data_IF_429245746113
#
_entry.id   IF_429245746113
#
_cell.length_a   1.000
_cell.length_b   1.000
_cell.length_c   1.000
_cell.angle_alpha   90.00
_cell.angle_beta   90.00
_cell.angle_gamma   90.00
#
_symmetry.space_group_name_H-M   'P 1'
#
loop_
_entity.id
_entity.type
_entity.pdbx_description
1 polymer ?
#
# COMPACT_ATOMS: atom_id res chain seq x y z
N UNK A 1 -34.38 -4.48 -6.48
CA UNK A 1 -33.60 -2.90 -6.22
C UNK A 1 -33.42 -2.63 -5.14
N UNK A 2 -34.54 -2.32 -3.61
CA UNK A 2 -34.16 -2.07 -2.49
C UNK A 2 -32.28 -2.40 -1.89
N UNK A 3 -32.33 -3.73 -2.09
CA UNK A 3 -31.08 -4.62 -1.74
C UNK A 3 -29.67 -4.46 -1.76
N UNK A 4 -29.86 -3.78 -3.63
CA UNK A 4 -28.72 -3.12 -3.49
C UNK A 4 -28.27 -1.95 -3.57
N UNK A 5 -29.44 -0.87 -3.21
CA UNK A 5 -29.09 0.40 -3.13
C UNK A 5 -28.68 0.08 -1.47
N UNK A 6 -28.91 -0.40 -0.58
CA UNK A 6 -28.78 -0.13 0.69
C UNK A 6 -27.22 -1.11 1.00
N UNK A 7 -26.94 -1.90 0.08
CA UNK A 7 -25.55 -2.17 0.21
C UNK A 7 -24.22 -1.51 -0.33
N UNK A 8 -24.92 0.05 -1.38
CA UNK A 8 -24.02 0.64 -2.26
C UNK A 8 -24.24 1.28 -1.21
N UNK A 9 -25.10 1.87 -0.57
CA UNK A 9 -24.69 2.39 1.07
C UNK A 9 -23.97 2.38 1.82
N UNK A 10 -23.83 0.62 2.38
CA UNK A 10 -22.67 0.32 2.95
C UNK A 10 -21.32 0.41 2.62
N UNK A 11 -21.14 0.03 1.63
CA UNK A 11 -19.67 -0.05 0.87
C UNK A 11 -19.30 1.76 0.56
N UNK A 12 -20.19 2.70 0.80
CA UNK A 12 -19.43 3.89 0.59
C UNK A 12 -19.33 4.45 2.20
N UNK A 13 -20.36 4.12 2.86
CA UNK A 13 -20.03 4.45 4.34
C UNK A 13 -18.60 3.37 5.04
N UNK A 14 -18.31 2.78 4.60
CA UNK A 14 -17.05 1.75 5.30
C UNK A 14 -15.88 1.94 4.23
N UNK A 15 -15.62 2.49 3.15
CA UNK A 15 -14.77 3.02 2.52
C UNK A 15 -14.45 4.47 3.19
N UNK A 16 -15.40 5.39 3.82
CA UNK A 16 -15.26 5.86 3.98
C UNK A 16 -14.63 6.31 5.48
N UNK A 17 -15.19 5.24 6.36
CA UNK A 17 -14.72 4.56 7.74
C UNK A 17 -12.95 4.36 7.07
N UNK A 18 -12.54 3.58 6.36
CA UNK A 18 -11.54 2.63 6.30
C UNK A 18 -10.29 4.26 5.81
N UNK A 19 -10.71 5.23 4.76
CA UNK A 19 -10.05 6.59 4.77
C UNK A 19 -9.62 7.04 5.81
N UNK A 20 -10.85 7.10 6.76
CA UNK A 20 -10.52 8.35 7.93
C UNK A 20 -9.09 7.12 8.98
N UNK A 21 -9.37 6.09 8.79
CA UNK A 21 -8.80 5.24 10.06
C UNK A 21 -7.47 5.49 9.55
N UNK A 22 -6.72 5.18 8.27
CA UNK A 22 -5.86 5.39 7.55
C UNK A 22 -4.86 6.83 7.23
N UNK A 23 -5.91 7.45 7.84
CA UNK A 23 -5.28 9.22 7.94
C UNK A 23 -5.21 9.25 9.62
N UNK A 24 -5.71 8.99 10.29
CA UNK A 24 -6.02 9.10 12.06
C UNK A 24 -5.16 8.19 12.62
N UNK A 25 -4.28 7.32 12.29
CA UNK A 25 -3.24 5.75 12.96
C UNK A 25 -3.57 6.46 14.34
N UNK A 26 -2.68 7.70 14.76
CA UNK A 26 -2.64 8.16 15.86
C UNK A 26 -4.04 8.67 16.49
N UNK A 27 -4.78 9.04 16.47
CA UNK A 27 -5.62 9.37 16.92
C UNK A 27 -6.78 7.87 18.04
N UNK A 28 -8.14 8.86 18.43
CA UNK A 28 -8.85 8.05 18.93
C UNK A 28 -9.87 6.95 18.01
N UNK A 29 -9.31 5.94 17.83
CA UNK A 29 -10.06 4.70 16.35
C UNK A 29 -11.20 4.40 17.71
N UNK A 30 -11.54 4.15 18.71
CA UNK A 30 -12.36 3.71 19.49
C UNK A 30 -13.66 3.55 18.66
N UNK A 31 -14.78 2.23 18.65
CA UNK A 31 -15.64 1.71 18.16
C UNK A 31 -16.84 2.83 18.26
N UNK A 32 -16.88 3.84 18.82
CA UNK A 32 -17.93 4.97 19.12
C UNK A 32 -17.18 6.02 18.29
N UNK A 33 -16.32 6.44 18.15
CA UNK A 33 -16.06 7.38 17.48
C UNK A 33 -16.26 7.10 15.63
N UNK A 34 -15.73 5.75 15.41
CA UNK A 34 -15.71 5.15 14.02
C UNK A 34 -17.25 5.17 13.75
N UNK A 35 -17.95 3.92 14.49
CA UNK A 35 -19.51 4.10 14.42
C UNK A 35 -20.30 5.61 13.93
N UNK A 36 -20.01 6.68 14.69
CA UNK A 36 -20.57 8.21 14.46
C UNK A 36 -20.21 8.09 12.87
N UNK A 37 -18.36 8.34 12.66
CA UNK A 37 -18.36 8.39 11.23
C UNK A 37 -19.24 7.83 10.08
N UNK A 38 -19.32 6.44 10.11
CA UNK A 38 -19.99 5.67 9.60
C UNK A 38 -21.75 5.91 9.80
N UNK A 39 -22.24 6.59 10.04
CA UNK A 39 -23.66 7.20 10.70
C UNK A 39 -24.57 5.64 11.01
N UNK A 40 -23.70 4.93 11.83
CA UNK A 40 -24.40 3.51 12.17
C UNK A 40 -24.03 3.36 14.07
N UNK A 41 -25.18 2.76 14.44
CA UNK A 41 -24.92 2.46 15.45
C UNK A 41 -23.46 1.47 15.85
N UNK A 42 -22.88 1.18 17.19
CA UNK A 42 -21.75 0.73 17.42
C UNK A 42 -21.94 -0.52 17.38
N UNK A 43 -23.23 -1.45 17.28
CA UNK A 43 -23.43 -2.89 17.17
C UNK A 43 -23.79 -3.03 15.97
N UNK A 44 -24.44 -2.21 15.10
CA UNK A 44 -24.89 -2.60 14.01
C UNK A 44 -23.16 -2.31 12.66
N UNK A 45 -22.22 -1.42 13.09
CA UNK A 45 -21.17 -0.75 12.58
C UNK A 45 -20.59 -2.03 12.59
N UNK A 46 -19.82 -2.45 14.12
CA UNK A 46 -19.62 -3.67 14.45
C UNK A 46 -19.18 -4.89 13.30
N UNK A 47 -20.92 -5.38 12.98
CA UNK A 47 -21.34 -6.25 12.42
C UNK A 47 -20.88 -6.12 10.58
N UNK A 48 -21.58 -4.99 10.61
CA UNK A 48 -21.13 -4.68 8.90
C UNK A 48 -19.56 -4.49 8.67
N UNK A 49 -18.91 -3.97 9.39
CA UNK A 49 -17.23 -3.79 9.20
C UNK A 49 -16.59 -5.07 9.19
N UNK A 50 -16.94 -6.03 10.01
CA UNK A 50 -16.56 -7.19 10.19
C UNK A 50 -16.92 -7.87 8.72
N UNK A 51 -18.19 -7.81 8.33
CA UNK A 51 -18.80 -8.84 7.24
C UNK A 51 -18.29 -7.91 5.72
N UNK A 52 -17.99 -6.77 5.79
CA UNK A 52 -16.83 -6.45 4.39
C UNK A 52 -15.74 -6.58 4.51
N UNK A 53 -14.75 -6.25 5.76
CA UNK A 53 -13.17 -6.10 5.47
C UNK A 53 -12.68 -7.33 6.36
N UNK A 54 -13.92 -8.23 6.80
CA UNK A 54 -13.16 -9.76 7.22
C UNK A 54 -12.68 -9.92 8.27
N UNK A 55 -12.29 -8.34 9.02
CA UNK A 55 -11.75 -8.51 10.66
C UNK A 55 -12.70 -7.97 11.14
N UNK A 56 -12.14 -7.86 12.80
CA UNK A 56 -12.75 -6.64 13.97
C UNK A 56 -11.64 -5.18 13.51
N UNK A 57 -12.97 -4.59 13.76
CA UNK A 57 -11.85 -2.96 13.62
C UNK A 57 -11.02 -2.76 14.33
N UNK A 58 -11.44 -3.68 15.34
CA UNK A 58 -10.03 -3.50 16.87
C UNK A 58 -8.32 -4.11 16.28
N UNK A 59 -8.89 -5.28 15.30
CA UNK A 59 -7.53 -5.85 14.67
C UNK A 59 -7.15 -5.46 13.60
N UNK A 60 -8.33 -4.68 12.72
CA UNK A 60 -7.70 -4.02 11.80
C UNK A 60 -6.79 -2.77 11.77
N UNK A 61 -7.31 -2.56 13.46
CA UNK A 61 -6.12 -1.19 13.33
C UNK A 61 -5.25 -1.25 13.93
N UNK A 62 -5.55 -2.42 14.90
CA UNK A 62 -3.66 -2.92 15.38
C UNK A 62 -3.03 -3.24 14.42
N UNK A 63 -3.49 -4.07 13.45
CA UNK A 63 -2.22 -4.39 12.08
C UNK A 63 -1.83 -3.68 11.47
N UNK A 64 -2.87 -2.37 11.37
CA UNK A 64 -2.53 -1.22 10.53
C UNK A 64 -1.31 -0.38 11.38
N UNK A 65 -1.33 0.12 12.65
CA UNK A 65 -0.59 0.66 13.52
C UNK A 65 0.71 -0.50 13.58
N UNK A 66 0.75 -1.59 13.50
CA UNK A 66 1.89 -2.69 13.62
C UNK A 66 2.36 -2.78 11.89
N UNK A 67 1.76 -2.69 10.90
CA UNK A 67 2.62 -2.61 9.59
C UNK A 67 3.06 -1.00 9.17
N UNK A 68 2.24 -0.29 9.87
CA UNK A 68 3.26 1.21 9.64
C UNK A 68 4.38 1.05 10.61
N UNK A 69 4.54 0.77 12.08
CA UNK A 69 5.51 0.40 12.77
C UNK A 69 6.76 -0.26 12.36
N UNK A 70 6.43 -1.31 11.51
CA UNK A 70 7.23 -2.08 10.78
C UNK A 70 7.81 -1.61 9.72
N UNK A 71 7.00 -0.57 8.63
CA UNK A 71 7.71 -0.06 7.69
C UNK A 71 8.34 1.16 8.00
N UNK A 72 7.92 2.12 9.32
CA UNK A 72 9.33 3.16 9.70
C UNK A 72 10.27 2.37 10.12
N UNK A 73 10.44 0.97 11.12
CA UNK A 73 11.42 1.10 11.49
C UNK A 73 12.82 -0.11 10.37
N UNK A 74 11.63 -0.06 8.87
CA UNK A 74 12.98 -0.05 8.04
C UNK A 74 13.22 0.99 7.41
N UNK A 75 12.31 2.06 6.88
CA UNK A 75 12.66 3.18 6.32
C UNK A 75 12.92 4.46 6.79
N UNK A 76 13.35 4.75 8.36
CA UNK A 76 13.30 5.30 8.99
C UNK A 76 14.06 4.78 10.59
N UNK A 77 15.34 4.51 10.20
CA UNK A 77 16.49 3.43 11.14
C UNK A 77 16.85 4.91 12.20
N UNK A 78 17.09 5.84 12.12
CA UNK A 78 17.35 7.35 13.05
C UNK A 78 16.08 7.28 13.99
N UNK A 79 15.19 6.93 13.81
CA UNK A 79 13.86 7.30 14.53
C UNK A 79 13.45 6.14 15.79
N UNK A 80 13.72 7.13 17.26
CA UNK A 80 13.54 5.46 18.09
C UNK A 80 12.56 4.81 18.23
N UNK A 81 12.73 4.23 18.94
CA UNK A 81 11.34 2.74 19.38
C UNK A 81 10.25 3.99 20.16
N UNK A 82 10.24 4.71 20.80
CA UNK A 82 9.37 5.25 21.54
C UNK A 82 8.41 5.94 20.77
N UNK A 83 9.43 7.06 19.66
CA UNK A 83 8.75 7.82 18.67
C UNK A 83 7.83 7.46 18.07
N UNK A 84 8.14 6.12 17.36
CA UNK A 84 7.58 4.97 16.73
C UNK A 84 6.25 4.33 16.94
N UNK A 85 6.55 4.24 18.74
CA UNK A 85 5.33 3.60 19.37
C UNK A 85 3.93 4.62 19.10
N UNK A 86 4.17 5.93 19.62
CA UNK A 86 3.18 6.77 19.51
C UNK A 86 2.68 7.61 18.26
N UNK A 87 3.59 7.71 17.32
CA UNK A 87 3.76 7.82 15.61
C UNK A 87 2.07 6.73 15.13
N UNK A 88 2.76 5.71 15.78
CA UNK A 88 1.47 4.94 15.23
C UNK A 88 0.35 4.50 16.35
N UNK A 89 0.38 5.48 17.20
CA UNK A 89 -0.98 5.69 18.03
C UNK A 89 -1.14 4.33 19.06
N UNK A 90 0.30 3.63 19.15
CA UNK A 90 0.72 3.09 20.85
C UNK A 90 0.96 4.03 21.88
N UNK A 91 0.09 3.27 23.08
CA UNK A 91 0.35 4.23 24.31
C UNK A 91 1.57 3.86 25.07
N UNK A 92 2.68 3.52 24.88
CA UNK A 92 3.82 3.24 25.12
C UNK A 92 4.67 2.30 24.00
N UNK A 93 6.17 2.24 24.32
CA UNK A 93 6.93 1.85 23.60
C UNK A 93 6.95 0.26 24.02
N UNK A 94 6.43 -0.29 25.34
CA UNK A 94 6.07 -1.61 25.61
C UNK A 94 4.79 -2.34 24.91
N UNK A 95 3.62 -1.53 25.05
CA UNK A 95 2.92 -1.58 24.33
C UNK A 95 2.86 -2.22 22.55
N UNK A 96 3.79 -1.36 22.32
CA UNK A 96 4.42 -1.73 20.93
C UNK A 96 5.17 -3.03 20.92
N UNK A 97 5.97 -3.28 21.67
CA UNK A 97 6.70 -4.27 21.59
C UNK A 97 6.21 -5.24 21.61
N UNK A 98 4.95 -5.71 22.77
CA UNK A 98 4.74 -6.84 22.93
C UNK A 98 3.41 -7.59 21.42
N UNK A 99 3.03 -5.97 21.18
CA UNK A 99 1.87 -6.25 19.79
C UNK A 99 2.53 -6.70 18.59
N UNK A 100 3.83 -6.44 18.57
CA UNK A 100 4.73 -6.44 17.52
C UNK A 100 5.42 -7.96 17.41
N UNK A 101 5.79 -8.04 18.56
CA UNK A 101 6.36 -9.82 19.00
C UNK A 101 5.23 -10.37 18.38
N UNK A 102 3.94 -10.20 18.71
CA UNK A 102 3.17 -11.54 18.70
C UNK A 102 2.56 -11.54 17.40
N UNK A 103 3.26 -10.46 16.03
CA UNK A 103 2.46 -10.31 15.25
C UNK A 103 3.78 -11.09 13.92
N UNK A 104 4.73 -10.34 14.25
CA UNK A 104 5.85 -10.30 13.34
C UNK A 104 6.65 -11.96 13.87
N UNK A 105 7.04 -11.93 15.69
CA UNK A 105 7.48 -13.14 16.09
C UNK A 105 8.88 -12.42 16.18
N UNK A 106 9.12 -10.86 16.32
CA UNK A 106 10.44 -10.48 16.37
C UNK A 106 10.36 -9.48 17.80
N UNK A 107 11.08 -8.65 18.53
CA UNK A 107 11.12 -6.94 19.06
C UNK A 107 10.94 -6.19 17.72
N UNK A 108 10.80 -5.24 17.79
CA UNK A 108 10.89 -4.14 17.28
C UNK A 108 12.59 -3.77 16.55
N UNK A 109 12.84 -4.04 17.95
CA UNK A 109 14.61 -3.85 17.95
C UNK A 109 15.34 -4.91 17.07
N UNK A 110 15.08 -6.14 17.05
CA UNK A 110 15.33 -7.29 16.13
C UNK A 110 14.64 -6.85 15.18
N UNK A 111 13.64 -6.61 14.93
CA UNK A 111 12.97 -6.20 13.56
C UNK A 111 13.78 -5.23 12.98
N UNK A 112 14.35 -4.39 13.47
CA UNK A 112 15.29 -3.37 12.94
C UNK A 112 16.19 -3.63 12.30
N UNK A 113 17.16 -4.29 12.86
CA UNK A 113 18.70 -4.78 13.10
C UNK A 113 18.53 -5.97 11.75
N UNK A 114 17.82 -6.84 11.74
CA UNK A 114 17.10 -8.09 10.62
C UNK A 114 16.92 -7.75 9.45
N UNK A 115 15.83 -6.46 9.41
CA UNK A 115 15.56 -5.69 8.16
C UNK A 115 16.55 -4.68 6.98
N UNK A 116 17.65 -4.78 8.06
CA UNK A 116 18.11 -3.04 7.94
C UNK A 116 18.80 -3.09 6.64
N UNK A 117 18.67 -2.26 5.62
CA UNK A 117 18.68 -1.81 4.38
C UNK A 117 20.07 -2.02 3.74
N UNK A 118 21.18 -1.55 4.57
CA UNK A 118 22.34 -1.75 4.74
C UNK A 118 22.60 -3.38 3.69
N UNK A 119 21.97 -4.29 3.86
CA UNK A 119 21.45 -5.78 3.84
C UNK A 119 20.39 -5.87 3.13
N UNK A 120 20.03 -5.61 1.71
CA UNK A 120 18.77 -6.24 2.06
C UNK A 120 18.13 -7.51 1.64
N UNK A 121 17.83 -7.85 2.68
CA UNK A 121 17.13 -9.31 2.34
C UNK A 121 16.10 -9.40 1.73
N UNK A 122 15.41 -8.49 0.71
CA UNK A 122 14.25 -7.62 0.02
C UNK A 122 14.18 -9.15 -0.89
N UNK A 123 14.07 -10.33 -0.46
CA UNK A 123 13.04 -11.32 -1.82
C UNK A 123 12.09 -10.80 -2.51
N UNK A 124 11.88 -10.53 -3.26
CA UNK A 124 10.72 -9.64 -4.01
C UNK A 124 9.46 -10.47 -3.99
N UNK A 125 8.37 -9.92 -3.14
CA UNK A 125 6.88 -10.20 -2.64
C UNK A 125 6.14 -11.37 -3.61
N UNK A 126 6.45 -11.19 -5.23
CA UNK A 126 6.37 -12.85 -5.97
C UNK A 126 6.75 -13.59 -5.48
N UNK A 127 7.74 -14.26 -5.13
CA UNK A 127 8.41 -15.36 -4.84
C UNK A 127 8.24 -15.79 -3.50
N UNK A 128 7.07 -15.35 -2.65
CA UNK A 128 6.21 -15.78 -1.83
C UNK A 128 4.88 -16.57 -1.90
N UNK A 129 5.35 -18.08 -2.64
CA UNK A 129 4.10 -18.72 -2.99
C UNK A 129 4.66 -20.15 -1.22
N UNK A 130 3.51 -20.00 -1.04
CA UNK A 130 3.28 -20.26 1.08
C UNK A 130 3.48 -21.93 0.47
N UNK A 131 4.08 -22.57 -0.12
CA UNK A 131 4.30 -23.55 -0.78
C UNK A 131 5.83 -24.85 -0.55
N UNK A 132 6.55 -23.31 -0.58
CA UNK A 132 7.96 -23.74 -1.20
C UNK A 132 9.22 -23.81 -0.13
N UNK A 133 8.94 -24.25 0.73
CA UNK A 133 10.55 -24.51 1.93
C UNK A 133 11.27 -24.75 1.24
N UNK A 134 11.80 -25.12 -0.13
CA UNK A 134 13.16 -25.30 -1.06
C UNK A 134 13.57 -23.98 -1.35
N UNK A 135 12.88 -22.77 -1.97
CA UNK A 135 13.02 -22.04 -2.38
C UNK A 135 13.54 -21.21 -1.15
N UNK A 136 12.72 -20.94 -0.10
CA UNK A 136 13.43 -19.87 1.25
C UNK A 136 14.76 -21.08 1.46
N UNK A 137 15.05 -22.35 1.41
CA UNK A 137 15.98 -22.64 1.89
C UNK A 137 17.24 -21.99 1.27
N UNK A 138 17.08 -21.72 -0.08
CA UNK A 138 18.06 -21.66 -1.09
C UNK A 138 18.47 -19.94 -1.07
N UNK A 139 17.04 -19.12 -0.99
CA UNK A 139 17.51 -18.03 -0.45
C UNK A 139 18.35 -17.81 0.74
N UNK A 140 18.08 -18.27 1.77
CA UNK A 140 18.84 -18.66 3.14
C UNK A 140 20.64 -19.47 2.70
N UNK A 141 20.76 -19.78 1.78
CA UNK A 141 22.04 -20.06 1.29
C UNK A 141 22.72 -19.13 0.45
N UNK A 142 22.01 -18.13 -0.29
CA UNK A 142 22.24 -17.60 -1.10
C UNK A 142 22.55 -16.26 -0.11
N UNK A 143 22.29 -15.73 0.88
CA UNK A 143 22.23 -14.63 1.84
C UNK A 143 23.48 -14.82 2.91
N UNK A 144 24.04 -16.23 2.42
CA UNK A 144 25.04 -16.47 3.62
C UNK A 144 26.46 -16.43 2.47
N UNK A 145 26.56 -16.10 1.24
CA UNK A 145 27.45 -16.25 0.41
C UNK A 145 27.82 -14.75 -0.36
N UNK A 146 29.02 -13.91 0.64
CA UNK A 146 29.38 -13.07 0.39
C UNK A 146 29.29 -12.23 -0.94
N UNK A 147 29.77 -13.64 -1.93
CA UNK A 147 30.07 -12.81 -3.30
C UNK A 147 29.04 -13.14 -4.33
N UNK A 148 27.88 -13.98 -4.08
CA UNK A 148 26.83 -13.68 -4.61
C UNK A 148 25.34 -12.82 -3.88
N UNK A 149 25.58 -12.49 -2.87
CA UNK A 149 24.97 -11.14 -1.85
C UNK A 149 25.88 -9.75 -2.60
N UNK A 150 27.01 -10.07 -3.44
CA UNK A 150 27.41 -9.09 -3.81
C UNK A 150 27.27 -8.76 -5.07
N UNK A 151 27.02 -10.11 -5.70
CA UNK A 151 26.67 -9.58 -7.24
C UNK A 151 25.08 -9.43 -7.74
N UNK A 152 24.48 -9.77 -6.58
CA UNK A 152 22.66 -8.94 -6.38
C UNK A 152 22.87 -7.97 -6.16
N UNK A 153 23.58 -7.60 -5.15
CA UNK A 153 23.76 -5.71 -4.78
C UNK A 153 23.83 -5.28 -5.83
N UNK A 154 25.16 -5.44 -6.49
CA UNK A 154 25.51 -5.05 -7.98
C UNK A 154 24.66 -4.66 -9.29
N UNK A 155 23.78 -5.76 -9.16
CA UNK A 155 22.53 -5.97 -10.03
C UNK A 155 21.19 -4.61 -9.92
N UNK A 156 21.04 -4.28 -8.79
CA UNK A 156 19.96 -3.83 -8.37
C UNK A 156 20.71 -2.46 -7.88
N UNK A 157 21.99 -2.52 -7.83
CA UNK A 157 22.35 -0.78 -7.91
C UNK A 157 22.43 -0.09 -9.29
N UNK A 158 22.49 -1.14 -10.55
CA UNK A 158 22.88 -0.95 -11.46
C UNK A 158 21.24 -0.23 -12.38
N UNK A 159 20.85 -1.24 -11.91
CA UNK A 159 18.82 -0.67 -12.16
C UNK A 159 18.23 0.32 -11.33
N UNK A 160 19.25 0.23 -10.18
CA UNK A 160 18.76 1.57 -9.63
C UNK A 160 19.35 3.29 -10.32
N UNK A 161 20.03 2.85 -11.00
CA UNK A 161 21.01 4.02 -11.63
C UNK A 161 20.09 4.12 -13.15
N UNK A 162 19.81 2.66 -13.70
CA UNK A 162 18.55 2.96 -14.38
C UNK A 162 17.75 3.95 -14.42
N UNK A 163 17.07 3.63 -13.50
CA UNK A 163 15.80 4.32 -12.82
C UNK A 163 16.03 5.92 -13.04
N UNK A 164 15.46 6.50 -14.20
CA UNK A 164 15.61 7.91 -14.41
C UNK A 164 14.45 8.26 -13.01
N UNK A 165 14.82 8.29 -12.24
CA UNK A 165 14.19 8.84 -10.76
C UNK A 165 14.09 10.47 -10.87
N UNK A 166 13.15 11.54 -11.14
CA UNK A 166 12.57 12.65 -10.64
C UNK A 166 12.16 13.02 -9.22
N UNK A 167 12.52 13.75 -8.38
CA UNK A 167 11.79 14.59 -7.19
C UNK A 167 11.66 16.00 -7.64
N UNK A 168 9.99 15.76 -7.60
CA UNK A 168 9.28 16.71 -8.23
C UNK A 168 7.85 17.49 -7.02
N UNK A 169 7.80 18.23 -6.84
CA UNK A 169 6.38 19.24 -6.32
C UNK A 169 5.23 18.65 -7.50
N UNK A 170 4.35 18.02 -6.47
CA UNK A 170 3.22 17.64 -7.67
C UNK A 170 1.51 18.32 -6.52
N UNK A 171 1.14 18.87 -7.58
CA UNK A 171 -0.14 18.89 -6.83
C UNK A 171 -1.27 18.18 -6.25
N UNK A 172 -1.78 18.48 -5.72
CA UNK A 172 -3.20 17.31 -5.47
C UNK A 172 -3.79 16.93 -6.42
N UNK A 173 -4.44 16.03 -6.66
CA UNK A 173 -5.21 15.24 -7.46
C UNK A 173 -6.16 15.03 -7.25
N UNK A 174 -7.63 15.30 -7.93
CA UNK A 174 -9.04 15.08 -7.52
C UNK A 174 -9.10 13.68 -8.04
N UNK A 175 -9.67 12.23 -7.57
CA UNK A 175 -9.95 10.83 -8.15
C UNK A 175 -10.97 10.48 -8.14
N UNK A 176 -11.60 9.78 -9.01
CA UNK A 176 -12.92 9.04 -8.26
C UNK A 176 -12.12 7.57 -8.43
N UNK A 177 -12.72 6.41 -7.66
CA UNK A 177 -12.04 5.17 -6.77
C UNK A 177 -12.75 3.87 -6.73
N UNK A 178 -12.15 2.77 -7.34
CA UNK A 178 -12.69 1.87 -6.55
C UNK A 178 -11.54 1.20 -5.68
N UNK A 179 -11.93 0.76 -4.73
CA UNK A 179 -11.01 0.30 -3.78
C UNK A 179 -11.14 -2.06 -4.06
N UNK A 180 -10.48 -2.55 -4.51
CA UNK A 180 -9.58 -3.60 -4.46
C UNK A 180 -8.65 -3.81 -3.17
N UNK A 181 -9.03 -5.28 -2.61
CA UNK A 181 -8.91 -6.20 -1.54
C UNK A 181 -8.15 -6.94 -1.93
N UNK A 182 -6.64 -7.23 -2.11
CA UNK A 182 -6.29 -9.02 -2.97
C UNK A 182 -4.85 -8.68 -3.22
N UNK A 183 -4.09 -8.93 -4.11
CA UNK A 183 -2.59 -9.71 -4.46
C UNK A 183 -2.91 -8.44 -5.75
N UNK A 184 -2.06 -7.90 -6.30
CA UNK A 184 -1.22 -6.92 -7.70
C UNK A 184 -2.08 -8.05 -8.96
N UNK A 185 -3.06 -8.12 -9.63
CA UNK A 185 -3.98 -8.94 -10.36
C UNK A 185 -3.99 -7.89 -11.73
N UNK A 186 -2.92 -7.84 -12.84
CA UNK A 186 -3.02 -7.18 -13.77
C UNK A 186 -4.43 -6.99 -14.39
N UNK A 187 -5.18 -8.51 -14.35
CA UNK A 187 -6.62 -8.39 -15.43
C UNK A 187 -8.06 -7.89 -14.37
N UNK A 188 -7.70 -7.93 -13.01
CA UNK A 188 -8.71 -7.43 -11.86
C UNK A 188 -8.64 -5.92 -12.02
N UNK A 189 -7.56 -5.49 -12.05
CA UNK A 189 -7.27 -4.06 -12.07
C UNK A 189 -7.77 -3.53 -13.80
N UNK A 190 -7.53 -4.28 -14.78
CA UNK A 190 -8.13 -3.63 -15.88
C UNK A 190 -9.22 -3.58 -15.62
N UNK A 191 -10.16 -4.65 -15.32
CA UNK A 191 -11.55 -5.15 -15.51
C UNK A 191 -12.20 -3.24 -14.08
N UNK A 192 -11.34 -3.43 -13.37
CA UNK A 192 -12.05 -2.45 -12.53
C UNK A 192 -12.13 -1.04 -12.97
N UNK A 193 -11.18 -0.98 -13.44
CA UNK A 193 -10.70 0.25 -14.49
C UNK A 193 -12.07 0.34 -15.44
N UNK A 194 -11.72 -0.23 -16.11
CA UNK A 194 -12.57 -0.04 -17.20
C UNK A 194 -14.16 0.15 -16.59
N UNK A 195 -14.93 -0.89 -15.51
CA UNK A 195 -15.82 -0.25 -15.23
C UNK A 195 -16.14 0.95 -14.44
N UNK A 196 -15.05 1.47 -13.81
CA UNK A 196 -14.39 3.08 -13.56
C UNK A 196 -14.89 4.04 -14.81
N UNK A 197 -14.10 3.65 -15.90
CA UNK A 197 -13.72 4.30 -16.93
C UNK A 197 -15.19 4.58 -17.84
N UNK A 198 -16.42 3.52 -17.85
CA UNK A 198 -17.85 3.64 -18.44
C UNK A 198 -18.32 4.10 -17.07
N UNK A 199 -18.71 3.80 -15.97
CA UNK A 199 -19.21 5.30 -15.10
C UNK A 199 -18.92 7.07 -15.16
N UNK A 200 -17.53 7.08 -15.70
CA UNK A 200 -17.39 8.00 -15.59
C UNK A 200 -17.67 8.86 -17.22
N UNK A 201 -17.22 8.02 -18.28
CA UNK A 201 -17.56 8.66 -19.64
C UNK A 201 -19.38 8.87 -19.65
N UNK A 202 -20.14 8.13 -19.00
CA UNK A 202 -21.99 8.35 -18.93
C UNK A 202 -21.92 9.35 -17.95
N UNK A 203 -21.00 9.91 -17.96
CA UNK A 203 -21.37 11.56 -17.00
C UNK A 203 -20.75 12.39 -17.26
N UNK A 204 -20.09 12.26 -18.64
CA UNK A 204 -18.81 13.39 -19.10
C UNK A 204 -17.86 13.90 -18.24
N UNK A 205 -17.43 12.79 -17.34
CA UNK A 205 -16.34 13.02 -17.28
C UNK A 205 -14.76 12.93 -17.77
N UNK A 206 -14.63 12.42 -19.12
CA UNK A 206 -13.65 12.09 -19.55
C UNK A 206 -13.29 12.68 -20.38
N UNK A 207 -12.18 13.23 -20.57
CA UNK A 207 -11.59 14.37 -21.15
C UNK A 207 -9.75 13.84 -21.59
N UNK A 208 -9.06 14.32 -22.70
CA UNK A 208 -7.80 13.89 -22.90
C UNK A 208 -6.75 13.99 -21.78
N UNK A 209 -7.08 14.27 -20.37
CA UNK A 209 -6.02 14.99 -19.95
C UNK A 209 -6.81 14.08 -18.27
N UNK A 210 -7.62 13.07 -18.12
CA UNK A 210 -7.62 11.89 -17.32
C UNK A 210 -6.34 11.51 -17.10
N UNK A 211 -5.63 10.84 -16.22
CA UNK A 211 -5.06 9.86 -15.88
C UNK A 211 -5.52 8.58 -15.02
N UNK A 212 -4.68 7.71 -15.39
CA UNK A 212 -4.89 6.55 -14.51
C UNK A 212 -4.05 6.34 -13.09
N UNK A 213 -4.37 6.06 -12.05
CA UNK A 213 -3.67 5.67 -10.84
C UNK A 213 -4.22 4.68 -10.23
N UNK A 214 -3.12 3.48 -9.80
CA UNK A 214 -3.32 2.77 -8.79
C UNK A 214 -2.68 2.70 -7.38
N UNK A 215 -3.05 3.23 -6.25
CA UNK A 215 -2.84 3.51 -5.67
C UNK A 215 -2.95 2.29 -4.09
N UNK A 216 -1.10 1.75 -4.08
CA UNK A 216 -1.03 0.59 -3.30
C UNK A 216 -0.70 1.69 -1.67
N UNK A 217 -1.76 0.20 -0.64
CA UNK A 217 -1.74 1.12 0.33
C UNK A 217 -1.12 0.45 1.44
N UNK A 218 -0.43 -0.37 1.27
CA UNK A 218 -0.12 -1.69 1.96
C UNK A 218 1.45 -1.78 1.26
N UNK A 219 2.21 -2.02 1.75
CA UNK A 219 4.06 -2.83 1.49
C UNK A 219 3.52 -4.22 1.44
N UNK A 220 3.62 -5.00 0.72
CA UNK A 220 3.11 -6.38 0.44
C UNK A 220 4.24 -7.31 0.58
N UNK A 221 5.72 -6.60 1.58
CA UNK A 221 6.13 -7.52 2.44
C UNK A 221 6.28 -7.58 3.82
N UNK A 222 4.93 -6.69 4.33
CA UNK A 222 5.11 -6.53 5.63
C UNK A 222 3.26 -7.00 5.90
N UNK A 223 2.31 -6.94 4.91
CA UNK A 223 1.16 -7.06 4.47
C UNK A 223 0.84 -8.55 3.49
N UNK A 224 0.07 -8.86 4.46
CA UNK A 224 -0.50 -10.66 3.55
C UNK A 224 -0.95 -10.45 1.83
N UNK A 225 -1.20 -10.89 1.15
CA UNK A 225 -1.79 -11.18 -0.44
C UNK A 225 -2.89 -10.71 -0.12
N UNK A 226 -3.76 -11.84 0.78
CA UNK A 226 -5.24 -11.37 0.83
C UNK A 226 -6.05 -10.35 1.47
N UNK A 227 -4.91 -9.37 1.78
CA UNK A 227 -5.35 -8.11 2.98
C UNK A 227 -4.89 -6.74 1.92
N UNK A 228 -4.00 -7.20 0.75
CA UNK A 228 -3.31 -6.01 -0.12
C UNK A 228 -4.39 -5.20 -0.09
N UNK A 229 -4.15 -3.73 -0.36
CA UNK A 229 -5.42 -3.02 -0.59
C UNK A 229 -4.81 -1.97 -1.50
N UNK A 230 -5.24 -2.01 -3.17
CA UNK A 230 -5.15 -1.28 -3.97
C UNK A 230 -6.28 -0.37 -4.13
N UNK A 231 -6.38 0.97 -4.47
CA UNK A 231 -7.28 1.86 -5.36
C UNK A 231 -7.03 1.93 -6.48
N UNK A 232 -8.01 1.94 -7.47
CA UNK A 232 -7.51 1.99 -8.78
C UNK A 232 -8.66 3.20 -9.07
N UNK A 233 -7.80 4.62 -9.43
CA UNK A 233 -8.21 5.63 -9.44
C UNK A 233 -8.04 6.08 -11.21
N UNK A 234 -9.39 7.13 -11.25
CA UNK A 234 -9.13 7.73 -12.82
C UNK A 234 -9.36 9.42 -11.82
N UNK A 235 -8.20 10.31 -12.38
CA UNK A 235 -8.35 11.50 -12.44
C UNK A 235 -9.60 12.51 -12.81
N UNK A 236 -10.11 13.64 -11.96
CA UNK A 236 -11.06 14.14 -12.36
C UNK A 236 -10.92 16.11 -11.83
N UNK A 237 -11.64 16.52 -12.84
CA UNK A 237 -11.48 18.12 -12.94
C UNK A 237 -12.59 18.96 -11.75
N UNK A 238 -13.79 17.94 -12.24
CA UNK A 238 -15.19 17.93 -11.62
C UNK A 238 -15.32 17.77 -10.12
N UNK A 239 -16.12 17.74 -9.25
CA UNK A 239 -16.40 17.48 -7.98
C UNK A 239 -17.41 16.58 -8.30
N UNK A 240 -17.51 15.05 -7.87
CA UNK A 240 -18.58 14.06 -8.15
C UNK A 240 -19.54 13.69 -7.05
N UNK A 241 -20.65 12.92 -6.70
CA UNK A 241 -21.09 12.54 -5.78
C UNK A 241 -21.08 11.25 -5.70
N UNK A 242 -20.30 10.25 -5.15
CA UNK A 242 -20.13 9.26 -4.94
C UNK A 242 -21.28 8.14 -4.91
N UNK A 243 -21.13 7.48 -5.90
CA UNK A 243 -21.65 6.20 -6.00
C UNK A 243 -21.76 4.65 -6.14
N UNK A 244 -22.57 3.95 -5.29
CA UNK A 244 -22.19 2.48 -5.18
C UNK A 244 -20.85 2.10 -4.64
N UNK A 245 -20.18 1.46 -5.28
CA UNK A 245 -18.79 1.14 -4.96
C UNK A 245 -17.62 2.61 -5.35
N UNK A 246 -18.17 3.48 -6.19
CA UNK A 246 -17.54 4.46 -6.67
C UNK A 246 -17.31 5.35 -5.64
N UNK A 247 -16.01 5.73 -5.02
CA UNK A 247 -15.78 6.54 -4.40
C UNK A 247 -15.14 8.06 -4.87
N UNK A 248 -14.85 8.80 -3.94
CA UNK A 248 -13.90 9.90 -4.41
C UNK A 248 -12.54 10.48 -3.36
N UNK A 249 -11.44 10.42 -3.88
CA UNK A 249 -10.90 11.15 -3.19
C UNK A 249 -9.34 12.03 -3.57
N UNK A 250 -8.42 12.17 -2.73
CA UNK A 250 -7.63 13.34 -3.04
C UNK A 250 -6.16 12.73 -3.02
N UNK A 251 -5.39 12.30 -3.93
CA UNK A 251 -3.90 12.19 -4.16
C UNK A 251 -3.40 13.72 -3.21
N UNK A 252 -2.69 13.50 -2.41
CA UNK A 252 -2.20 14.65 -1.83
C UNK A 252 -1.49 15.87 -2.04
N UNK A 253 -1.09 16.32 -2.52
CA UNK A 253 -0.31 17.21 -2.93
C UNK A 253 1.56 17.24 -2.00
N UNK A 254 2.20 17.90 -2.62
CA UNK A 254 3.94 17.45 -1.51
C UNK A 254 5.26 16.93 -2.93
N UNK A 255 6.20 16.55 -2.21
CA UNK A 255 7.45 16.07 -2.79
C UNK A 255 7.32 14.54 -3.33
N UNK A 256 6.93 13.82 -4.19
CA UNK A 256 7.18 13.20 -4.79
C UNK A 256 8.40 12.56 -5.57
N UNK A 257 8.83 11.29 -5.55
CA UNK A 257 9.93 10.82 -6.11
C UNK A 257 9.32 9.67 -7.10
N UNK A 258 9.42 9.99 -8.59
CA UNK A 258 8.35 9.38 -9.84
C UNK A 258 9.56 9.04 -10.38
N UNK A 259 9.73 7.64 -11.58
CA UNK A 259 10.43 6.90 -12.56
C UNK A 259 9.23 6.46 -13.16
N UNK A 260 9.89 6.24 -14.03
CA UNK A 260 9.10 5.64 -16.02
C UNK A 260 9.51 4.64 -16.18
N UNK A 261 8.68 3.85 -16.10
CA UNK A 261 8.84 2.22 -16.89
C UNK A 261 8.12 1.55 -18.06
N UNK A 262 8.55 1.23 -18.47
CA UNK A 262 8.40 0.74 -19.75
C UNK A 262 7.92 -0.73 -19.95
N UNK A 263 6.84 -2.00 -19.86
CA UNK A 263 6.58 -2.81 -19.56
C UNK A 263 6.51 -3.24 -21.71
N UNK A 264 7.53 -3.49 -22.26
CA UNK A 264 7.81 -3.84 -23.31
C UNK A 264 7.66 -5.51 -23.66
N UNK A 265 6.76 -5.88 -24.50
CA UNK A 265 6.71 -7.88 -24.71
C UNK A 265 6.53 -8.65 -23.32
N UNK A 266 5.88 -7.68 -21.81
CA UNK A 266 5.90 -8.67 -20.92
C UNK A 266 4.14 -9.31 -20.52
N UNK A 267 4.40 -10.07 -20.41
CA UNK A 267 2.86 -10.57 -20.34
C UNK A 267 2.38 -10.56 -19.05
N UNK A 268 0.88 -10.43 -18.69
CA UNK A 268 0.13 -9.53 -18.06
C UNK A 268 0.45 -10.52 -16.50
N UNK A 269 0.70 -12.09 -16.78
CA UNK A 269 1.54 -12.85 -15.67
C UNK A 269 2.73 -12.16 -14.81
N UNK A 270 3.53 -11.29 -15.37
CA UNK A 270 4.68 -11.46 -15.24
C UNK A 270 5.05 -10.08 -15.21
N UNK A 271 3.85 -9.23 -14.75
CA UNK A 271 4.04 -7.77 -14.90
C UNK A 271 4.24 -7.17 -13.14
N UNK A 272 4.03 -7.97 -12.46
CA UNK A 272 3.91 -7.99 -11.06
C UNK A 272 5.24 -8.19 -10.60
N UNK A 273 6.00 -9.19 -10.89
CA UNK A 273 7.85 -9.53 -11.01
C UNK A 273 8.45 -8.68 -11.20
N UNK A 274 8.08 -8.17 -12.64
CA UNK A 274 8.92 -7.15 -13.21
C UNK A 274 9.28 -5.76 -12.45
N UNK A 275 7.72 -5.44 -12.18
CA UNK A 275 7.20 -4.23 -11.88
C UNK A 275 8.73 -4.40 -10.35
N UNK A 276 8.16 -5.32 -9.36
CA UNK A 276 8.70 -5.30 -7.93
C UNK A 276 10.67 -5.65 -8.28
N UNK A 277 10.57 -6.22 -9.31
CA UNK A 277 12.59 -6.57 -9.36
C UNK A 277 13.23 -5.33 -10.08
N UNK A 278 12.22 -5.08 -11.21
CA UNK A 278 12.98 -3.50 -12.17
C UNK A 278 12.67 -2.48 -11.51
N UNK A 279 11.56 -2.34 -10.62
CA UNK A 279 11.12 -0.92 -10.17
C UNK A 279 11.27 -0.79 -8.72
N UNK A 280 10.52 -1.40 -7.94
CA UNK A 280 9.89 -1.57 -6.46
C UNK A 280 11.53 -1.35 -5.56
N UNK A 281 12.04 -2.89 -5.69
CA UNK A 281 13.21 -2.87 -5.15
C UNK A 281 14.05 -1.72 -5.31
N UNK A 282 14.62 -1.90 -6.63
CA UNK A 282 16.23 -0.75 -6.53
C UNK A 282 15.61 0.41 -6.28
N UNK A 283 14.52 1.28 -6.64
CA UNK A 283 13.78 2.28 -6.00
C UNK A 283 13.66 2.44 -4.53
N UNK A 284 13.08 1.05 -3.61
CA UNK A 284 13.24 1.35 -2.23
C UNK A 284 14.60 1.30 -1.68
N UNK A 285 15.16 -0.06 -1.94
CA UNK A 285 16.20 -0.64 -1.23
C UNK A 285 17.38 -0.25 -1.60
N UNK A 286 17.90 0.97 -2.94
CA UNK A 286 18.98 1.16 -3.05
C UNK A 286 18.98 2.53 -3.40
N UNK A 287 18.24 3.48 -4.46
CA UNK A 287 18.00 4.42 -4.72
C UNK A 287 17.62 5.61 -2.90
N UNK A 288 16.16 5.06 -2.35
CA UNK A 288 15.91 6.01 -1.51
C UNK A 288 16.40 6.11 0.12
N UNK A 289 17.39 5.28 0.19
CA UNK A 289 18.64 5.17 1.25
C UNK A 289 19.63 6.27 0.99
N UNK A 290 19.98 6.27 -0.51
CA UNK A 290 21.36 7.42 -1.04
C UNK A 290 20.48 8.33 -1.21
N UNK A 291 19.35 8.43 -1.32
CA UNK A 291 18.86 10.23 -2.23
C UNK A 291 18.50 10.89 -0.91
N UNK A 292 19.16 11.15 0.79
CA UNK A 292 18.14 11.72 1.86
C UNK A 292 17.13 12.04 1.69
N UNK A 293 16.16 11.13 1.34
CA UNK A 293 14.65 11.31 1.37
C UNK A 293 13.77 10.56 2.41
N UNK A 294 12.98 10.89 3.00
CA UNK A 294 12.45 9.64 4.03
C UNK A 294 10.94 9.44 3.45
N UNK A 295 10.20 8.31 3.32
CA UNK A 295 9.06 8.19 2.85
C UNK A 295 7.82 8.30 3.96
N UNK A 296 7.51 9.20 3.03
CA UNK A 296 6.03 10.12 4.28
C UNK A 296 5.07 9.38 4.55
N UNK A 297 4.75 7.96 4.48
CA UNK A 297 4.36 6.88 4.53
C UNK A 297 2.39 7.22 4.15
N UNK A 298 2.72 8.21 3.02
CA UNK A 298 1.44 7.75 1.94
C UNK A 298 1.21 6.67 1.35
N UNK A 299 0.35 6.26 0.61
CA UNK A 299 0.36 5.58 -0.69
C UNK A 299 1.45 5.56 -1.42
N UNK A 300 1.81 4.59 -1.81
CA UNK A 300 2.76 4.41 -3.61
C UNK A 300 1.53 4.78 -4.53
N UNK A 301 1.94 5.34 -5.52
CA UNK A 301 0.90 5.25 -6.77
C UNK A 301 1.75 4.95 -7.98
N UNK A 302 1.29 4.47 -9.37
CA UNK A 302 1.51 3.79 -10.26
C UNK A 302 0.92 5.08 -11.07
N UNK A 303 1.11 5.52 -11.86
CA UNK A 303 0.22 6.20 -13.27
C UNK A 303 0.36 5.49 -14.35
N UNK A 304 -0.63 4.79 -15.27
CA UNK A 304 -0.43 4.03 -15.90
C UNK A 304 -0.64 5.09 -16.83
N UNK A 305 -0.01 5.16 -18.32
CA UNK A 305 0.19 5.70 -19.39
C UNK A 305 -0.02 4.65 -20.79
N UNK A 306 -1.13 4.81 -21.72
CA UNK A 306 -1.19 4.21 -22.78
C UNK A 306 -0.04 4.96 -23.57
N UNK A 307 0.59 4.12 -24.58
CA UNK A 307 1.56 4.18 -25.59
C UNK A 307 0.29 4.50 -26.84
N UNK A 308 1.15 5.46 -27.19
CA UNK A 308 0.35 5.85 -28.61
C UNK A 308 0.59 5.10 -29.76
#
# INVERSE_FOLDING_TARGET
MRNKEILKDYVKRINKVINHIENHLHDDLSLKVIANIACFSPFHFHRIFKAFVGETLSSYIQRLRIERAAFILIYDIKKSITDIAFDCGFSSSQQLAKTFKKHYSLTPSEFRVEKNPEFPTVVPSTVYNDSDDKFQKLINQIAFSDTISENIKNTFLEKSASLNIEVKDMPQISVIYIRYIGGFEFETITRIYNKLFIWAESRGLIDNNNSIYVLSWNDPQLTSKNKLRFDICLSIKEDVIPEGDIGTQIIADGIYAESTYIFENTKSEDVEIKMSEDVETPFVCYWLPTSGYILAGKPVYIKIQKND
#
